data_IF_124893890235
#
_entry.id   IF_124893890235
#
_cell.length_a   1.000
_cell.length_b   1.000
_cell.length_c   1.000
_cell.angle_alpha   90.00
_cell.angle_beta   90.00
_cell.angle_gamma   90.00
#
_symmetry.space_group_name_H-M   'P 1'
#
loop_
_entity.id
_entity.type
_entity.pdbx_description
1 polymer ?
#
# COMPACT_ATOMS: atom_id res chain seq x y z
N UNK A 1 -4.36 15.23 -0.28
CA UNK A 1 -5.22 15.33 -1.20
C UNK A 1 -4.64 16.41 -2.25
N UNK A 2 -4.72 16.46 -3.49
CA UNK A 2 -4.12 17.55 -4.19
C UNK A 2 -2.52 17.86 -4.23
N UNK A 3 -2.25 16.36 -4.19
CA UNK A 3 -0.50 16.26 -4.07
C UNK A 3 0.08 16.76 -5.13
N UNK A 4 -0.38 16.21 -6.53
CA UNK A 4 -0.66 16.87 -7.52
C UNK A 4 -1.55 17.60 -8.29
N UNK A 5 -1.24 18.99 -8.43
CA UNK A 5 -2.35 20.34 -8.57
C UNK A 5 -2.15 21.13 -9.75
N UNK A 6 -2.95 21.96 -10.11
CA UNK A 6 -2.75 23.16 -10.72
C UNK A 6 -1.79 23.31 -11.29
N UNK A 7 -0.98 23.76 -10.76
CA UNK A 7 0.53 24.46 -10.80
C UNK A 7 1.42 23.48 -11.00
N UNK A 8 1.29 22.13 -10.79
CA UNK A 8 2.33 20.70 -11.50
C UNK A 8 1.84 21.00 -13.01
N UNK A 9 0.55 20.85 -13.42
CA UNK A 9 0.01 20.36 -14.53
C UNK A 9 0.76 21.53 -15.29
N UNK A 10 0.73 22.94 -15.48
CA UNK A 10 1.41 23.82 -15.97
C UNK A 10 2.72 23.78 -16.36
N UNK A 11 3.27 23.24 -15.49
CA UNK A 11 4.67 23.18 -15.68
C UNK A 11 5.45 21.70 -16.25
N UNK A 12 4.57 20.32 -16.40
CA UNK A 12 4.85 18.97 -17.11
C UNK A 12 4.92 19.18 -18.32
N UNK A 13 5.67 18.27 -18.66
CA UNK A 13 6.81 17.82 -20.14
C UNK A 13 5.07 17.64 -20.82
N UNK A 14 5.56 17.69 -22.44
CA UNK A 14 4.58 17.18 -23.01
C UNK A 14 4.47 15.18 -22.91
N UNK A 15 3.58 14.61 -23.37
CA UNK A 15 3.39 13.46 -22.98
C UNK A 15 3.73 12.70 -21.81
N UNK A 16 3.51 13.46 -20.49
CA UNK A 16 4.28 12.89 -19.09
C UNK A 16 2.78 11.96 -18.56
N UNK A 17 2.99 10.69 -18.16
CA UNK A 17 1.72 10.01 -17.90
C UNK A 17 2.33 10.10 -16.14
N UNK A 18 1.27 10.40 -15.28
CA UNK A 18 0.78 10.41 -14.96
C UNK A 18 0.09 9.38 -13.65
N UNK A 19 0.39 9.27 -12.32
CA UNK A 19 -0.58 7.64 -11.88
C UNK A 19 -0.74 8.19 -10.65
N UNK A 20 -1.56 7.37 -9.77
CA UNK A 20 -1.67 6.96 -8.32
C UNK A 20 -1.65 5.70 -8.09
N UNK A 21 -0.87 5.52 -6.80
CA UNK A 21 -1.15 4.07 -5.94
C UNK A 21 -1.16 4.52 -4.39
N UNK A 22 -1.56 5.57 -4.27
CA UNK A 22 -2.01 5.80 -2.91
C UNK A 22 -3.51 6.04 -2.67
N UNK A 23 -4.00 6.96 -1.80
CA UNK A 23 -5.47 6.69 -1.13
C UNK A 23 -6.48 7.49 -2.09
N UNK A 24 -7.30 6.32 -3.38
CA UNK A 24 -8.40 6.67 -3.75
C UNK A 24 -8.29 7.36 -5.09
N UNK A 25 -8.65 8.25 -5.34
CA UNK A 25 -8.44 9.66 -6.50
C UNK A 25 -7.99 10.70 -6.12
N UNK A 26 -8.28 10.81 -4.83
CA UNK A 26 -7.92 12.31 -4.32
C UNK A 26 -6.82 13.42 -4.35
N UNK A 27 -5.83 12.06 -5.04
CA UNK A 27 -4.05 12.81 -4.93
C UNK A 27 -3.48 13.49 -5.96
N UNK A 28 -4.57 13.53 -7.06
CA UNK A 28 -4.13 14.20 -8.40
C UNK A 28 -5.08 15.13 -8.42
N UNK A 29 -5.27 16.10 -8.70
CA UNK A 29 -6.55 17.03 -8.56
C UNK A 29 -7.04 17.34 -10.15
N UNK A 30 -7.67 16.08 -10.50
CA UNK A 30 -8.54 15.69 -12.08
C UNK A 30 -9.17 16.92 -12.42
N UNK A 31 -10.77 17.45 -11.44
CA UNK A 31 -10.99 18.31 -11.82
C UNK A 31 -9.90 19.89 -12.32
N UNK A 32 -9.22 20.55 -11.71
CA UNK A 32 -8.39 21.21 -12.32
C UNK A 32 -7.46 20.95 -13.56
N UNK A 33 -6.92 19.31 -13.60
CA UNK A 33 -6.80 19.16 -15.23
C UNK A 33 -7.71 19.26 -16.36
N UNK A 34 -8.92 18.89 -15.86
CA UNK A 34 -10.19 18.42 -16.92
C UNK A 34 -10.67 20.37 -17.14
N UNK A 35 -10.54 21.10 -16.35
CA UNK A 35 -10.38 22.84 -16.90
C UNK A 35 -9.65 23.41 -17.71
N UNK A 36 -8.38 22.71 -17.27
CA UNK A 36 -7.43 23.29 -17.98
C UNK A 36 -6.95 22.60 -19.40
N UNK A 37 -7.97 21.05 -20.06
CA UNK A 37 -7.70 20.08 -21.18
C UNK A 37 -8.79 21.20 -21.98
N UNK A 38 -8.66 21.31 -23.29
CA UNK A 38 -9.15 22.06 -23.91
C UNK A 38 -9.53 20.38 -25.11
N UNK A 39 -9.21 19.40 -24.51
CA UNK A 39 -9.49 18.02 -25.42
C UNK A 39 -9.72 16.91 -24.78
N UNK A 40 -10.02 15.74 -24.17
CA UNK A 40 -9.89 14.72 -23.19
C UNK A 40 -10.39 13.19 -24.47
N UNK A 41 -9.35 12.45 -24.55
CA UNK A 41 -9.19 11.32 -25.42
C UNK A 41 -8.99 10.37 -24.50
N UNK A 42 -8.93 9.17 -24.92
CA UNK A 42 -8.98 7.99 -24.59
C UNK A 42 -8.10 6.61 -25.42
N UNK A 43 -6.71 7.18 -25.53
CA UNK A 43 -6.30 5.93 -26.84
C UNK A 43 -5.94 4.91 -26.28
N UNK A 44 -6.17 4.47 -25.36
CA UNK A 44 -6.34 2.93 -24.87
C UNK A 44 -6.92 2.72 -23.66
N UNK A 45 -7.43 1.18 -23.23
CA UNK A 45 -7.67 1.05 -21.82
C UNK A 45 -6.71 1.57 -20.55
N UNK A 46 -7.63 2.16 -19.60
CA UNK A 46 -6.75 2.40 -18.77
C UNK A 46 -5.92 4.20 -18.61
N UNK A 47 -5.99 4.39 -20.07
CA UNK A 47 -5.07 5.97 -20.21
C UNK A 47 -5.77 7.04 -20.80
N UNK A 48 -6.66 8.19 -19.68
CA UNK A 48 -6.78 8.95 -20.51
C UNK A 48 -6.05 10.67 -20.75
N UNK A 49 -5.87 10.61 -21.47
CA UNK A 49 -5.23 11.78 -22.46
C UNK A 49 -5.95 13.14 -22.60
N UNK A 50 -4.93 14.08 -22.07
CA UNK A 50 -5.83 15.87 -22.02
C UNK A 50 -4.79 16.53 -22.34
N UNK A 51 -5.14 17.02 -23.50
CA UNK A 51 -4.44 18.07 -24.46
C UNK A 51 -4.57 19.47 -23.63
N UNK A 52 -3.70 20.09 -23.19
CA UNK A 52 -3.90 21.32 -22.63
C UNK A 52 -3.74 22.16 -24.11
N UNK A 53 -3.65 23.41 -23.60
CA UNK A 53 -4.33 24.97 -24.73
C UNK A 53 -2.71 25.08 -25.77
N UNK A 54 -1.61 24.97 -25.14
CA UNK A 54 -0.37 25.21 -25.56
C UNK A 54 0.08 23.97 -26.56
N UNK A 55 -0.74 22.60 -26.94
CA UNK A 55 -0.71 21.69 -27.19
C UNK A 55 -0.49 20.63 -26.51
N UNK A 56 0.23 20.27 -25.39
CA UNK A 56 1.06 19.44 -24.81
C UNK A 56 -0.26 18.51 -24.31
N UNK A 57 0.41 16.96 -23.96
CA UNK A 57 -0.53 16.22 -23.68
C UNK A 57 -0.13 15.62 -22.46
N UNK A 58 -1.03 15.49 -21.42
CA UNK A 58 -0.90 14.57 -20.37
C UNK A 58 -1.95 13.29 -20.35
N UNK A 59 -1.18 12.32 -19.96
CA UNK A 59 -1.76 11.48 -19.48
C UNK A 59 -1.45 10.64 -17.79
N UNK A 60 -3.50 10.50 -18.19
CA UNK A 60 -3.65 9.54 -16.43
C UNK A 60 -3.60 8.41 -16.68
N UNK A 61 -3.12 7.69 -16.33
CA UNK A 61 -3.41 6.07 -15.91
C UNK A 61 -4.47 5.76 -14.64
N UNK A 62 -5.28 4.64 -15.23
CA UNK A 62 -6.39 4.33 -14.49
C UNK A 62 -6.89 5.37 -13.67
N UNK A 63 -7.93 6.42 -14.33
CA UNK A 63 -8.54 7.44 -13.85
C UNK A 63 -7.57 8.22 -12.63
N UNK A 64 -6.82 8.41 -12.64
CA UNK A 64 -6.28 8.72 -11.26
C UNK A 64 -6.57 7.88 -9.90
N UNK A 65 -6.99 6.46 -9.90
CA UNK A 65 -6.82 5.57 -8.99
C UNK A 65 -5.81 4.74 -8.86
N UNK A 66 -5.86 3.45 -7.88
CA UNK A 66 -4.74 3.19 -7.53
C UNK A 66 -4.45 2.37 -9.06
N UNK A 67 -3.26 2.69 -9.27
CA UNK A 67 -2.84 2.20 -10.70
C UNK A 67 -2.32 0.34 -10.85
N UNK A 68 -1.98 0.25 -9.59
CA UNK A 68 -1.89 -1.12 -9.39
C UNK A 68 -3.31 -2.32 -9.42
N UNK A 69 -4.36 -1.91 -9.16
CA UNK A 69 -5.80 -2.08 -9.05
C UNK A 69 -6.58 -1.86 -10.17
N UNK A 70 -6.17 -0.85 -11.02
CA UNK A 70 -7.08 0.10 -12.03
C UNK A 70 -6.15 -0.60 -13.55
N UNK A 71 -5.26 -0.87 -13.46
CA UNK A 71 -4.38 -0.90 -14.82
C UNK A 71 -3.43 -2.12 -14.49
N UNK A 72 -3.70 -2.65 -13.80
CA UNK A 72 -2.93 -4.32 -13.13
C UNK A 72 -3.67 -5.18 -12.27
N UNK A 73 -3.29 -6.32 -12.20
CA UNK A 73 -3.91 -7.38 -10.89
C UNK A 73 -3.48 -7.05 -9.85
N UNK A 74 -3.00 -5.88 -9.40
CA UNK A 74 -2.91 -5.52 -7.79
C UNK A 74 -1.16 -6.26 -6.98
N UNK A 75 -1.38 -6.60 -5.73
CA UNK A 75 -0.25 -7.25 -5.54
C UNK A 75 -0.67 -8.98 -5.87
N UNK A 76 0.57 -9.66 -6.13
CA UNK A 76 0.20 -10.88 -5.80
C UNK A 76 0.23 -11.86 -4.51
N UNK A 77 -0.83 -12.75 -5.13
CA UNK A 77 -1.43 -14.04 -3.91
C UNK A 77 -0.40 -14.16 -2.37
N UNK A 78 1.13 -14.25 -2.97
CA UNK A 78 2.23 -14.23 -2.02
C UNK A 78 2.69 -13.08 -1.30
N UNK A 79 1.88 -11.93 -1.66
CA UNK A 79 1.62 -10.63 -0.40
C UNK A 79 0.97 -10.49 0.04
N UNK A 80 -0.44 -10.60 -0.76
CA UNK A 80 -1.85 -10.77 0.13
C UNK A 80 -1.47 -11.76 1.03
N UNK A 81 -1.56 -12.94 0.97
CA UNK A 81 -1.28 -14.02 2.23
C UNK A 81 -1.38 -13.42 3.55
N UNK A 82 -0.34 -12.77 3.79
CA UNK A 82 0.18 -12.79 5.16
C UNK A 82 -0.81 -11.58 5.63
N UNK A 83 -1.10 -10.30 4.88
CA UNK A 83 -2.56 -9.83 5.18
C UNK A 83 -3.74 -10.44 5.03
N UNK A 84 -4.07 -11.03 4.84
CA UNK A 84 -5.57 -12.17 4.88
C UNK A 84 -4.76 -12.69 6.30
N UNK A 85 -3.65 -13.12 6.53
CA UNK A 85 -3.68 -14.04 7.70
C UNK A 85 -3.66 -12.79 9.03
N UNK A 86 -2.94 -11.53 8.83
CA UNK A 86 -3.37 -10.45 10.00
C UNK A 86 -4.48 -10.70 10.29
N UNK A 87 -5.77 -10.39 9.05
CA UNK A 87 -7.17 -9.88 9.22
C UNK A 87 -7.52 -11.31 9.87
N UNK A 88 -7.51 -12.73 9.50
CA UNK A 88 -7.81 -13.63 10.17
C UNK A 88 -7.26 -13.45 11.89
N UNK A 89 -6.41 -13.52 12.14
CA UNK A 89 -5.49 -13.84 13.61
C UNK A 89 -6.37 -12.68 14.51
N UNK A 90 -6.33 -11.46 13.87
CA UNK A 90 -6.69 -10.04 14.41
C UNK A 90 -8.02 -10.42 14.68
N UNK A 91 -8.79 -10.97 13.36
CA UNK A 91 -10.36 -11.28 14.04
C UNK A 91 -10.64 -12.22 15.04
N UNK A 92 -9.64 -13.06 15.14
CA UNK A 92 -9.64 -14.46 16.14
C UNK A 92 -9.68 -13.91 17.38
N UNK A 93 -8.58 -12.95 17.68
CA UNK A 93 -7.62 -12.19 18.79
C UNK A 93 -8.77 -11.37 19.73
N UNK A 94 -9.74 -10.34 18.29
CA UNK A 94 -10.77 -10.07 19.21
C UNK A 94 -11.91 -10.62 19.69
N UNK A 95 -12.24 -11.97 18.93
CA UNK A 95 -13.33 -12.80 19.01
C UNK A 95 -13.45 -13.43 20.47
N UNK A 96 -12.47 -13.79 20.95
CA UNK A 96 -11.35 -14.65 22.52
C UNK A 96 -11.23 -13.63 23.09
N UNK A 97 -11.32 -12.10 23.08
CA UNK A 97 -10.75 -11.27 24.01
C UNK A 97 -12.45 -10.31 24.04
N UNK A 98 -13.11 -10.30 23.26
CA UNK A 98 -14.43 -9.47 23.17
C UNK A 98 -14.89 -9.02 24.29
N UNK A 99 -14.97 -9.20 25.33
CA UNK A 99 -15.26 -9.12 27.10
C UNK A 99 -14.17 -8.15 27.48
N UNK A 100 -12.69 -7.84 27.11
CA UNK A 100 -11.38 -7.71 27.85
C UNK A 100 -11.19 -6.22 26.91
N UNK A 101 -11.41 -5.92 25.86
CA UNK A 101 -11.19 -4.94 24.74
C UNK A 101 -12.24 -3.67 25.02
N UNK A 102 -11.69 -2.61 25.41
CA UNK A 102 -12.70 -1.44 24.93
C UNK A 102 -12.13 -0.74 23.71
N UNK A 103 -13.23 0.00 23.46
CA UNK A 103 -13.30 0.50 22.12
C UNK A 103 -12.53 1.67 21.67
N UNK A 104 -11.84 1.31 21.52
CA UNK A 104 -10.21 2.21 21.12
C UNK A 104 -9.61 1.03 19.59
N UNK A 105 -8.98 1.92 19.19
CA UNK A 105 -8.03 1.43 17.78
C UNK A 105 -6.98 0.41 18.16
N UNK A 106 -6.32 -0.80 18.73
CA UNK A 106 -5.48 -1.46 18.93
C UNK A 106 -4.36 -1.56 17.52
N UNK A 107 -3.16 -2.00 17.71
CA UNK A 107 -2.14 -2.57 16.70
C UNK A 107 -2.78 -4.25 17.06
N UNK A 108 -1.88 -4.52 16.41
CA UNK A 108 -2.21 -5.61 15.64
C UNK A 108 -0.94 -7.10 17.02
N UNK A 109 -1.48 -7.48 18.35
CA UNK A 109 -0.10 -8.01 18.98
C UNK A 109 1.04 -8.54 18.21
N UNK A 110 1.87 -8.41 18.92
CA UNK A 110 3.42 -8.61 17.83
C UNK A 110 3.64 -10.05 18.49
N UNK A 111 2.84 -10.81 19.06
CA UNK A 111 2.93 -12.36 19.09
C UNK A 111 2.32 -12.92 17.88
N UNK A 112 1.00 -12.40 17.29
CA UNK A 112 0.52 -13.23 16.02
C UNK A 112 1.37 -12.06 14.82
N UNK A 113 1.59 -11.01 14.84
CA UNK A 113 2.74 -10.88 13.67
C UNK A 113 3.90 -11.90 13.09
N UNK A 114 4.42 -12.23 13.95
CA UNK A 114 5.77 -13.58 14.74
C UNK A 114 4.79 -13.99 14.43
N UNK A 115 4.06 -15.18 14.72
CA UNK A 115 3.16 -16.10 14.43
C UNK A 115 2.64 -16.24 12.61
N UNK A 116 2.42 -14.96 11.96
CA UNK A 116 2.45 -14.95 10.59
C UNK A 116 3.81 -14.84 9.63
N UNK A 117 4.56 -14.21 10.21
CA UNK A 117 5.61 -14.41 9.69
C UNK A 117 6.37 -15.84 9.54
N UNK A 118 6.20 -16.50 10.88
CA UNK A 118 6.81 -18.40 11.08
C UNK A 118 5.83 -19.31 10.09
N UNK A 119 4.92 -18.47 9.63
CA UNK A 119 3.61 -19.13 8.97
C UNK A 119 4.25 -19.20 7.53
N UNK A 120 4.36 -17.67 6.90
CA UNK A 120 5.08 -17.52 5.60
C UNK A 120 6.29 -18.34 5.70
N UNK A 121 7.09 -18.28 6.42
CA UNK A 121 8.70 -19.07 6.46
C UNK A 121 8.22 -20.60 6.02
N UNK A 122 7.59 -20.94 6.52
CA UNK A 122 7.13 -22.66 6.50
C UNK A 122 6.73 -22.80 5.26
N UNK A 123 5.89 -22.13 4.67
CA UNK A 123 4.99 -22.05 3.16
C UNK A 123 6.04 -21.96 2.36
N UNK A 124 7.01 -20.98 2.54
CA UNK A 124 8.15 -20.89 1.64
C UNK A 124 9.22 -21.98 1.73
N UNK A 125 9.25 -22.78 2.50
CA UNK A 125 9.84 -24.06 2.70
C UNK A 125 11.26 -23.38 3.69
N UNK A 126 11.71 -22.45 3.84
CA UNK A 126 12.63 -21.64 4.83
C UNK A 126 12.69 -21.75 6.28
N UNK A 127 14.12 -22.49 6.53
CA UNK A 127 14.26 -22.86 7.75
C UNK A 127 15.02 -21.59 8.61
N UNK A 128 14.65 -21.44 9.79
CA UNK A 128 15.26 -20.59 10.75
C UNK A 128 16.03 -21.35 12.16
N UNK A 129 16.38 -20.68 12.29
CA UNK A 129 17.49 -21.22 13.62
C UNK A 129 16.56 -21.14 14.98
N UNK A 130 16.66 -21.57 16.06
CA UNK A 130 15.93 -21.21 17.39
C UNK A 130 17.29 -21.11 18.23
N UNK A 131 16.86 -20.20 18.89
CA UNK A 131 17.91 -19.46 20.05
C UNK A 131 18.27 -20.44 20.91
N UNK A 132 19.47 -20.87 21.17
CA UNK A 132 19.83 -21.45 22.21
C UNK A 132 19.10 -21.10 23.67
N UNK A 133 18.86 -21.99 24.68
CA UNK A 133 19.00 -21.67 26.28
C UNK A 133 20.39 -20.34 27.10
N UNK A 134 21.19 -21.05 26.18
CA UNK A 134 22.37 -20.42 26.97
C UNK A 134 22.27 -18.44 26.20
N UNK A 135 21.73 -18.64 24.73
CA UNK A 135 21.71 -17.28 24.05
C UNK A 135 20.45 -16.21 24.77
N UNK A 136 19.50 -17.08 24.82
CA UNK A 136 18.10 -16.46 25.50
C UNK A 136 18.57 -15.68 26.83
N UNK A 137 18.77 -17.20 27.84
CA UNK A 137 19.56 -16.29 28.84
C UNK A 137 20.77 -15.07 29.12
N UNK A 138 21.65 -15.29 28.19
CA UNK A 138 22.45 -13.68 27.68
C UNK A 138 21.54 -12.46 27.32
N UNK A 139 20.93 -12.81 26.34
CA UNK A 139 20.17 -11.80 26.06
C UNK A 139 19.14 -11.23 27.31
N UNK A 140 18.35 -11.95 27.97
CA UNK A 140 17.72 -11.51 28.97
C UNK A 140 18.28 -11.17 30.23
N UNK A 141 19.74 -11.07 30.37
CA UNK A 141 20.09 -10.95 32.23
C UNK A 141 21.80 -9.82 31.63
N UNK A 142 21.32 -9.30 32.72
CA UNK A 142 22.57 -8.15 32.55
C UNK A 142 24.11 -8.43 33.38
N UNK A 143 24.03 -9.79 33.23
CA UNK A 143 24.79 -10.34 34.16
C UNK A 143 26.26 -10.57 33.39
N UNK A 144 26.54 -10.63 32.01
CA UNK A 144 27.35 -10.48 31.39
C UNK A 144 26.86 -9.07 29.85
N UNK A 145 27.49 -8.19 30.67
CA UNK A 145 27.65 -7.10 29.77
C UNK A 145 27.86 -5.97 30.25
N UNK A 146 28.37 -4.79 29.93
CA UNK A 146 28.84 -3.67 30.45
C UNK A 146 27.52 -2.67 31.06
#
# INVERSE_FOLDING_TARGET
>A
KHVIDKHHFEVMKDGCCVANSGHFNVEINLPSLEEMAVEKRRPRQFVDEYQLADGRNIRVLGEGRLVNLAAAEGHPATVMDMSFANQILSATYVYQNAGKLENKVYAVPEDIDREIARYKLEAMGAKIDALTEEQIAYLNTWQEGT
#
